data_IF_337779964081
#
_entry.id   IF_337779964081
#
_cell.length_a   1.000
_cell.length_b   1.000
_cell.length_c   1.000
_cell.angle_alpha   90.00
_cell.angle_beta   90.00
_cell.angle_gamma   90.00
#
_symmetry.space_group_name_H-M   'P 1'
#
loop_
_entity.id
_entity.type
_entity.pdbx_description
1 polymer ?
#
# COMPACT_ATOMS: atom_id res chain seq x y z
N UNK A 1 -5.40 20.36 3.43
CA UNK A 1 -7.18 19.74 2.11
C UNK A 1 -8.03 19.39 2.63
N UNK A 2 -9.14 20.81 2.68
CA UNK A 2 -10.24 20.40 3.52
C UNK A 2 -11.05 18.98 3.55
N UNK A 3 -11.47 18.29 4.53
CA UNK A 3 -11.79 17.14 4.66
C UNK A 3 -13.10 16.99 4.07
N UNK A 4 -12.88 15.97 3.25
CA UNK A 4 -14.23 15.52 2.08
C UNK A 4 -15.72 15.46 2.68
N UNK A 5 -16.39 16.13 2.12
CA UNK A 5 -18.06 15.67 3.06
C UNK A 5 -18.42 13.95 2.96
N UNK A 6 -18.34 13.25 2.22
CA UNK A 6 -18.36 12.16 2.22
C UNK A 6 -17.06 11.06 2.42
N UNK A 7 -17.31 10.05 3.37
CA UNK A 7 -16.02 9.48 3.51
C UNK A 7 -16.11 7.66 3.66
N UNK A 8 -15.76 6.90 3.27
CA UNK A 8 -16.13 5.80 3.11
C UNK A 8 -16.34 4.64 5.13
N UNK A 9 -16.04 5.97 5.67
CA UNK A 9 -16.45 5.41 6.75
C UNK A 9 -18.40 5.63 7.17
N UNK A 10 -18.54 6.21 6.71
CA UNK A 10 -19.89 6.80 6.32
C UNK A 10 -20.99 5.76 5.54
N UNK A 11 -20.47 5.10 4.31
CA UNK A 11 -20.83 3.95 3.97
C UNK A 11 -20.87 3.15 4.56
N UNK A 12 -19.92 2.08 5.92
CA UNK A 12 -19.57 1.23 6.60
C UNK A 12 -21.05 1.67 7.57
N UNK A 13 -20.66 3.05 8.25
CA UNK A 13 -22.15 2.93 9.25
C UNK A 13 -22.99 2.92 9.13
N UNK A 14 -23.76 3.52 7.74
CA UNK A 14 -25.40 3.81 7.28
C UNK A 14 -25.71 2.52 6.73
N UNK A 15 -24.87 1.44 5.76
CA UNK A 15 -24.94 -0.09 5.51
C UNK A 15 -24.28 -0.71 5.75
N UNK A 16 -22.82 -0.98 7.32
CA UNK A 16 -22.48 -2.08 7.43
C UNK A 16 -23.31 -2.70 8.14
N UNK A 17 -24.03 -2.05 9.27
CA UNK A 17 -25.30 -3.22 9.64
C UNK A 17 -26.03 -4.28 8.67
N UNK A 18 -26.51 -3.78 7.92
CA UNK A 18 -27.29 -4.73 7.25
C UNK A 18 -26.55 -5.40 5.98
N UNK A 19 -25.50 -5.34 5.56
CA UNK A 19 -24.24 -5.87 4.94
C UNK A 19 -24.21 -7.32 6.17
N UNK A 20 -23.39 -6.90 7.31
CA UNK A 20 -23.26 -8.51 8.01
C UNK A 20 -24.25 -9.12 8.31
N UNK A 21 -25.26 -8.51 8.33
CA UNK A 21 -26.36 -9.22 8.55
C UNK A 21 -26.77 -10.45 7.42
N UNK A 22 -27.16 -9.61 6.07
CA UNK A 22 -27.09 -10.39 5.06
C UNK A 22 -25.64 -11.48 4.61
N UNK A 23 -24.74 -10.87 4.57
CA UNK A 23 -23.38 -11.66 4.46
C UNK A 23 -23.20 -12.81 5.97
N UNK A 24 -24.02 -13.25 6.84
CA UNK A 24 -23.83 -13.84 8.11
C UNK A 24 -23.14 -15.30 7.65
N UNK A 25 -21.99 -15.10 7.88
CA UNK A 25 -21.10 -16.56 8.30
C UNK A 25 -20.12 -16.54 6.80
N UNK A 26 -20.37 -15.73 6.13
CA UNK A 26 -19.71 -15.70 4.61
C UNK A 26 -18.14 -14.32 5.23
N UNK A 27 -18.09 -13.43 6.22
CA UNK A 27 -17.48 -12.95 6.10
C UNK A 27 -16.25 -13.06 7.54
N UNK A 28 -14.92 -13.16 7.32
CA UNK A 28 -14.25 -13.31 7.99
C UNK A 28 -13.24 -12.22 8.85
N UNK A 29 -13.15 -13.01 10.35
CA UNK A 29 -12.73 -11.68 11.09
C UNK A 29 -11.97 -11.00 10.68
N UNK A 30 -10.86 -10.67 9.95
CA UNK A 30 -10.20 -9.62 9.70
C UNK A 30 -10.99 -8.83 8.70
N UNK A 31 -12.24 -9.22 7.95
CA UNK A 31 -12.96 -8.30 7.44
C UNK A 31 -13.94 -7.52 8.23
N UNK A 32 -14.54 -8.36 9.27
CA UNK A 32 -15.38 -7.92 10.28
C UNK A 32 -14.36 -6.80 11.08
N UNK A 33 -12.79 -6.90 11.48
CA UNK A 33 -12.17 -6.10 12.29
C UNK A 33 -11.69 -4.99 11.04
N UNK A 34 -11.80 -5.22 9.97
CA UNK A 34 -11.58 -3.76 9.39
C UNK A 34 -12.80 -2.85 9.17
N UNK A 35 -14.03 -3.60 8.86
CA UNK A 35 -15.39 -2.68 9.08
C UNK A 35 -15.52 -2.02 10.23
N UNK A 36 -15.14 -2.65 11.33
CA UNK A 36 -14.89 -1.87 12.77
C UNK A 36 -14.04 -0.55 13.07
N UNK A 37 -13.06 -1.08 12.30
CA UNK A 37 -12.24 -0.11 12.78
C UNK A 37 -12.38 1.12 11.74
N UNK A 38 -13.04 0.82 10.61
CA UNK A 38 -13.12 2.29 9.66
C UNK A 38 -14.49 2.80 10.14
N UNK A 39 -15.24 2.20 10.50
CA UNK A 39 -16.77 3.09 10.94
C UNK A 39 -16.27 3.78 12.24
N UNK A 40 -15.24 3.08 13.17
CA UNK A 40 -14.74 3.64 14.29
C UNK A 40 -13.75 4.89 13.88
N UNK A 41 -13.15 4.73 13.40
CA UNK A 41 -12.01 5.85 13.17
C UNK A 41 -12.36 7.02 13.37
N UNK A 42 -11.47 7.94 14.22
CA UNK A 42 -11.83 9.39 14.94
C UNK A 42 -12.85 9.65 15.20
N UNK A 43 -13.93 8.54 16.05
CA UNK A 43 -14.88 8.55 16.75
C UNK A 43 -14.89 8.46 19.17
N UNK A 44 -15.59 9.11 19.18
CA UNK A 44 -15.57 8.70 20.45
C UNK A 44 -15.54 6.88 20.83
N UNK A 45 -16.03 5.96 20.01
CA UNK A 45 -15.62 5.01 20.27
C UNK A 45 -14.53 4.23 20.44
N UNK A 46 -13.33 5.04 20.09
CA UNK A 46 -11.65 4.99 20.37
C UNK A 46 -11.07 5.83 21.03
N UNK A 47 -11.97 6.57 22.19
CA UNK A 47 -11.33 7.65 23.06
C UNK A 47 -10.91 8.88 22.37
N UNK A 48 -10.34 9.76 22.85
CA UNK A 48 -9.31 10.65 22.52
C UNK A 48 -8.89 12.07 23.44
N UNK A 49 -8.81 13.04 23.30
CA UNK A 49 -8.23 13.68 24.41
C UNK A 49 -8.56 15.27 24.03
N UNK A 50 -9.19 16.23 24.42
CA UNK A 50 -9.31 17.55 24.57
C UNK A 50 -8.34 18.26 24.73
N UNK A 51 -7.88 19.71 23.80
CA UNK A 51 -7.01 20.40 23.97
C UNK A 51 -7.50 21.64 23.80
N UNK A 52 -6.96 22.63 24.71
CA UNK A 52 -6.92 23.99 24.83
C UNK A 52 -6.15 25.02 24.73
N UNK A 53 -5.89 26.09 23.84
CA UNK A 53 -5.12 26.94 23.78
C UNK A 53 -4.73 27.76 24.98
N UNK A 54 -3.56 28.24 25.13
CA UNK A 54 -3.27 29.12 26.26
C UNK A 54 -3.38 30.40 26.64
N UNK A 55 -3.87 30.97 25.28
CA UNK A 55 -3.78 32.72 24.91
C UNK A 55 -5.54 33.08 23.98
N UNK A 56 -6.16 31.56 23.99
CA UNK A 56 -7.51 32.14 23.73
C UNK A 56 -8.98 31.05 24.11
N UNK A 57 -9.93 31.42 24.09
CA UNK A 57 -10.84 30.38 24.51
C UNK A 57 -11.05 29.07 23.66
N UNK A 58 -9.88 28.94 22.56
CA UNK A 58 -10.10 27.42 21.55
C UNK A 58 -9.59 26.30 22.16
N UNK A 59 -10.97 25.59 22.00
CA UNK A 59 -10.64 23.80 22.70
C UNK A 59 -10.98 23.20 21.00
N UNK A 60 -10.13 22.01 21.31
CA UNK A 60 -10.49 21.29 19.90
C UNK A 60 -10.77 19.47 20.66
N UNK A 61 -11.89 19.06 20.04
CA UNK A 61 -11.64 17.82 20.44
C UNK A 61 -10.97 16.77 19.63
N UNK A 62 -10.06 16.38 19.96
CA UNK A 62 -8.91 14.87 19.13
C UNK A 62 -9.48 13.67 19.48
N UNK A 63 -9.94 12.81 18.44
CA UNK A 63 -10.28 11.47 18.57
C UNK A 63 -9.16 10.67 17.95
N UNK A 64 -9.21 9.63 18.71
CA UNK A 64 -8.29 8.60 18.30
C UNK A 64 -8.45 7.74 16.74
N UNK A 65 -7.07 7.65 16.32
CA UNK A 65 -7.51 7.00 15.05
C UNK A 65 -7.26 5.52 14.98
N UNK A 66 -7.93 4.68 14.28
CA UNK A 66 -7.96 3.58 14.40
C UNK A 66 -6.75 2.87 14.24
N UNK A 67 -5.54 3.01 13.11
CA UNK A 67 -4.47 2.92 12.85
C UNK A 67 -4.96 1.78 11.71
N UNK A 68 -5.61 1.16 11.32
CA UNK A 68 -5.61 0.29 10.45
C UNK A 68 -5.45 0.45 8.82
N UNK A 69 -4.46 -0.28 8.30
CA UNK A 69 -4.10 -0.10 7.22
C UNK A 69 -4.94 -0.48 6.11
N UNK A 70 -6.01 -0.32 6.29
CA UNK A 70 -7.25 -0.45 5.25
C UNK A 70 -8.18 1.01 5.14
N UNK A 71 -8.07 1.82 6.46
CA UNK A 71 -8.83 3.28 6.62
C UNK A 71 -8.14 4.28 5.76
N UNK A 72 -8.82 4.69 5.07
CA UNK A 72 -8.63 6.12 4.12
C UNK A 72 -7.83 6.94 5.38
N UNK A 73 -8.64 7.34 6.39
CA UNK A 73 -7.98 8.30 7.30
C UNK A 73 -6.60 8.06 8.21
N UNK A 74 -6.59 6.90 7.82
CA UNK A 74 -5.40 6.54 8.86
C UNK A 74 -3.92 6.50 7.63
N UNK A 75 -4.01 6.72 6.67
CA UNK A 75 -2.78 6.37 5.57
C UNK A 75 -2.36 7.63 5.35
N UNK A 76 -2.63 8.57 5.40
CA UNK A 76 -1.87 9.60 5.03
C UNK A 76 -0.77 10.00 6.42
N UNK A 77 -1.07 10.11 7.37
CA UNK A 77 -0.07 10.67 8.09
C UNK A 77 0.83 9.02 8.40
N UNK A 78 0.58 8.16 7.95
CA UNK A 78 1.52 6.60 8.06
C UNK A 78 2.31 6.79 6.54
N UNK A 79 2.02 7.23 5.59
CA UNK A 79 2.50 7.46 4.21
C UNK A 79 3.95 8.49 4.54
N UNK A 80 3.55 9.61 5.47
CA UNK A 80 4.21 10.60 6.09
C UNK A 80 5.66 10.30 6.90
N UNK A 81 4.93 9.50 7.50
CA UNK A 81 6.05 8.74 8.26
C UNK A 81 7.08 7.73 8.26
N UNK A 82 6.50 6.86 7.26
CA UNK A 82 7.29 6.21 6.19
C UNK A 82 7.94 6.67 4.83
N UNK A 83 7.71 7.46 4.53
CA UNK A 83 8.83 9.04 3.51
C UNK A 83 9.40 9.38 4.33
N UNK A 84 9.75 9.92 5.70
CA UNK A 84 10.81 10.61 6.47
C UNK A 84 11.47 9.39 6.97
N UNK A 85 10.89 8.14 7.60
CA UNK A 85 12.09 7.18 7.74
C UNK A 85 12.84 6.59 6.06
N UNK A 86 12.32 6.32 5.17
CA UNK A 86 12.91 6.23 3.53
C UNK A 86 13.90 7.33 3.02
N UNK A 87 13.65 8.66 3.60
CA UNK A 87 14.56 9.63 2.74
C UNK A 87 15.79 9.43 3.12
N UNK A 88 16.17 9.11 4.86
CA UNK A 88 17.97 8.46 4.91
C UNK A 88 18.17 7.00 3.91
N UNK A 89 17.36 6.50 3.51
CA UNK A 89 17.70 5.34 2.93
C UNK A 89 17.98 5.72 1.16
N UNK A 90 17.98 6.93 0.61
CA UNK A 90 17.93 7.37 -0.76
C UNK A 90 19.81 7.20 -1.11
N UNK A 91 19.95 6.95 -2.18
CA UNK A 91 21.22 6.77 -3.12
C UNK A 91 21.34 8.41 -4.14
N UNK A 92 21.97 8.81 -4.13
CA UNK A 92 22.08 9.76 -5.41
C UNK A 92 22.26 9.11 -7.10
N UNK A 93 21.67 8.16 -7.25
CA UNK A 93 21.35 7.60 -8.54
C UNK A 93 19.88 7.65 -8.71
N UNK A 94 19.84 7.46 -10.08
CA UNK A 94 18.20 7.13 -10.38
C UNK A 94 17.56 5.85 -10.28
N UNK A 95 16.18 6.04 -9.93
CA UNK A 95 15.24 5.25 -9.82
C UNK A 95 14.41 4.35 -10.61
N UNK A 96 14.13 2.96 -10.81
CA UNK A 96 13.25 2.98 -11.64
C UNK A 96 12.27 2.07 -11.05
N UNK A 97 10.63 2.29 -11.59
CA UNK A 97 9.80 1.71 -11.45
C UNK A 97 9.25 0.62 -12.17
N UNK A 98 9.28 -0.90 -11.66
CA UNK A 98 9.14 -1.81 -12.31
C UNK A 98 7.48 -2.62 -11.49
N UNK A 99 6.91 -2.61 -12.36
CA UNK A 99 5.38 -3.68 -11.99
C UNK A 99 5.58 -4.94 -12.08
N UNK A 100 5.06 -5.85 -12.14
CA UNK A 100 4.68 -7.39 -11.92
C UNK A 100 3.43 -7.61 -11.73
N UNK A 101 2.24 -7.75 -12.74
CA UNK A 101 1.06 -8.15 -12.51
C UNK A 101 0.86 -9.45 -12.71
N UNK A 102 -0.12 -10.00 -12.22
CA UNK A 102 -0.94 -11.35 -12.01
C UNK A 102 -1.89 -11.37 -13.45
N UNK A 103 -1.92 -12.58 -13.99
CA UNK A 103 -3.30 -12.39 -14.83
C UNK A 103 -4.61 -12.78 -14.08
N UNK A 104 -5.74 -12.33 -15.04
CA UNK A 104 -6.61 -12.26 -14.79
C UNK A 104 -7.28 -13.60 -13.82
N UNK A 105 -6.89 -14.95 -14.46
CA UNK A 105 -7.06 -16.45 -14.00
C UNK A 105 -6.36 -16.74 -12.60
N UNK A 106 -5.27 -15.70 -13.15
CA UNK A 106 -4.01 -16.43 -11.14
C UNK A 106 -4.74 -15.70 -9.86
N UNK A 107 -5.87 -14.56 -10.21
CA UNK A 107 -6.37 -13.43 -9.54
C UNK A 107 -7.45 -14.09 -8.59
N UNK A 108 -8.20 -14.78 -9.30
CA UNK A 108 -9.28 -15.88 -8.69
C UNK A 108 -8.59 -16.85 -8.13
N UNK A 109 -7.81 -17.95 -7.92
CA UNK A 109 -6.77 -18.29 -7.27
C UNK A 109 -6.46 -17.27 -6.18
N UNK A 110 -5.64 -16.42 -6.22
CA UNK A 110 -4.94 -15.69 -5.55
C UNK A 110 -5.87 -15.00 -4.15
N UNK A 111 -7.41 -14.59 -4.33
CA UNK A 111 -8.12 -14.24 -3.81
C UNK A 111 -8.65 -15.65 -2.60
N UNK A 112 -9.00 -16.68 -3.24
CA UNK A 112 -9.03 -17.55 -2.23
C UNK A 112 -8.26 -18.29 -1.06
N UNK A 113 -6.60 -17.67 -1.93
CA UNK A 113 -5.30 -18.26 -1.64
C UNK A 113 -4.38 -17.28 -1.22
N UNK A 114 -4.92 -16.13 -0.75
CA UNK A 114 -3.72 -15.09 -0.66
C UNK A 114 -3.10 -14.91 0.09
N UNK A 115 -2.58 -15.43 1.32
CA UNK A 115 -1.19 -15.84 2.12
C UNK A 115 0.04 -16.44 1.39
N UNK A 116 -0.53 -17.61 0.57
CA UNK A 116 0.47 -18.13 -0.12
C UNK A 116 1.09 -17.42 -1.88
N UNK A 117 -0.22 -17.11 -2.82
CA UNK A 117 0.17 -16.88 -3.59
C UNK A 117 0.74 -15.68 -3.67
N UNK A 118 0.40 -14.62 -2.73
CA UNK A 118 1.02 -13.07 -2.54
C UNK A 118 2.76 -13.26 -2.29
N UNK A 119 2.70 -14.43 -1.27
CA UNK A 119 4.27 -14.83 -0.84
C UNK A 119 4.30 -15.12 -2.31
N UNK A 120 4.36 -16.04 -2.67
CA UNK A 120 5.12 -16.31 -4.70
C UNK A 120 5.15 -15.57 -5.42
N UNK A 121 3.92 -14.14 -5.09
CA UNK A 121 4.51 -12.82 -6.01
C UNK A 121 5.52 -12.55 -5.84
N UNK A 122 5.59 -11.90 -4.28
CA UNK A 122 6.88 -11.80 -4.16
C UNK A 122 8.57 -12.10 -4.12
N UNK A 123 7.98 -13.38 -3.75
CA UNK A 123 9.40 -13.93 -3.92
C UNK A 123 9.88 -13.94 -5.41
N UNK A 124 9.15 -14.55 -6.56
CA UNK A 124 9.06 -14.91 -7.50
C UNK A 124 9.58 -13.37 -8.68
N UNK A 125 9.13 -12.18 -8.15
CA UNK A 125 9.30 -10.86 -8.53
C UNK A 125 10.73 -10.49 -7.84
N UNK A 126 11.25 -10.74 -6.99
CA UNK A 126 12.36 -10.52 -6.23
C UNK A 126 13.54 -11.15 -6.97
N UNK A 127 12.91 -12.79 -7.05
CA UNK A 127 14.36 -13.83 -7.89
C UNK A 127 14.07 -13.50 -9.30
N UNK A 128 13.19 -13.07 -9.70
CA UNK A 128 13.66 -12.39 -11.08
C UNK A 128 14.67 -11.53 -11.68
N UNK A 129 13.94 -10.41 -10.93
CA UNK A 129 15.03 -9.14 -10.33
C UNK A 129 16.72 -9.76 -10.40
N UNK A 130 17.02 -10.28 -9.43
CA UNK A 130 18.15 -10.37 -8.98
C UNK A 130 19.07 -11.36 -9.71
N UNK A 131 17.77 -12.56 -10.50
CA UNK A 131 18.36 -13.52 -11.21
C UNK A 131 19.28 -12.50 -12.27
N UNK A 132 18.63 -12.11 -12.89
CA UNK A 132 18.56 -10.87 -14.61
C UNK A 132 19.57 -9.81 -13.80
N UNK A 133 19.40 -9.12 -12.67
CA UNK A 133 20.87 -8.23 -12.55
C UNK A 133 22.11 -8.67 -12.27
N UNK A 134 22.02 -9.75 -11.68
CA UNK A 134 23.26 -10.84 -11.62
C UNK A 134 24.13 -11.16 -12.43
N UNK A 135 23.49 -11.10 -13.99
CA UNK A 135 23.87 -11.71 -14.87
C UNK A 135 24.47 -10.70 -15.96
N UNK A 136 25.76 -10.65 -16.30
CA UNK A 136 26.89 -9.98 -16.94
C UNK A 136 26.56 -9.13 -18.26
N UNK A 137 25.69 -10.36 -18.60
CA UNK A 137 25.10 -9.53 -19.62
C UNK A 137 24.08 -8.60 -19.62
N UNK A 138 23.30 -8.09 -18.56
CA UNK A 138 22.63 -7.10 -18.09
C UNK A 138 23.17 -6.49 -17.50
N UNK A 139 23.31 -6.55 -15.86
CA UNK A 139 24.22 -5.75 -15.36
C UNK A 139 25.10 -6.16 -14.67
N UNK A 140 24.78 -7.56 -14.09
CA UNK A 140 26.43 -7.95 -13.67
C UNK A 140 26.31 -7.12 -11.81
N UNK A 141 25.21 -6.98 -11.38
CA UNK A 141 25.16 -6.54 -10.51
C UNK A 141 24.26 -7.04 -9.11
N UNK A 142 24.82 -7.16 -7.60
CA UNK A 142 23.61 -7.57 -6.65
C UNK A 142 22.90 -5.80 -6.38
N UNK A 143 21.55 -6.29 -6.63
CA UNK A 143 20.60 -5.04 -6.75
C UNK A 143 19.73 -5.12 -5.03
N UNK A 144 19.10 -4.17 -4.76
CA UNK A 144 18.24 -3.64 -3.68
C UNK A 144 16.74 -3.73 -4.18
N UNK A 145 16.33 -3.44 -3.77
CA UNK A 145 15.05 -3.28 -4.14
C UNK A 145 13.57 -3.17 -2.76
N UNK A 146 12.70 -2.32 -3.09
CA UNK A 146 11.47 -1.43 -2.20
C UNK A 146 10.52 -2.08 -3.22
N UNK A 147 9.43 -3.52 -2.64
CA UNK A 147 8.27 -4.14 -3.02
C UNK A 147 7.41 -4.05 -2.28
N UNK A 148 5.87 -3.02 -3.24
CA UNK A 148 4.68 -2.91 -2.60
C UNK A 148 3.54 -3.65 -3.08
N UNK A 149 3.05 -4.47 -2.34
CA UNK A 149 1.39 -5.26 -2.78
C UNK A 149 0.61 -4.03 -3.56
N UNK A 150 -0.35 -4.31 -4.27
CA UNK A 150 -1.69 -3.80 -4.42
C UNK A 150 -2.37 -4.88 -4.82
N UNK A 151 -3.57 -4.92 -4.44
CA UNK A 151 -4.75 -6.09 -5.08
C UNK A 151 -5.79 -5.50 -5.56
N UNK A 152 -5.71 -3.96 -5.94
CA UNK A 152 -7.13 -3.52 -7.08
C UNK A 152 -6.31 -2.89 -8.05
N UNK A 153 -7.36 -2.74 -9.31
CA UNK A 153 -7.39 -1.69 -10.29
C UNK A 153 -8.22 -0.17 -9.50
N UNK A 154 -8.48 -0.03 -10.78
CA UNK A 154 -9.14 1.66 -10.37
C UNK A 154 -10.49 1.63 -9.86
N UNK A 155 -11.23 0.82 -10.42
CA UNK A 155 -12.56 0.18 -10.43
C UNK A 155 -12.55 -0.28 -8.92
N UNK A 156 -11.71 -0.82 -8.04
CA UNK A 156 -11.85 -1.92 -7.02
C UNK A 156 -12.02 -3.19 -7.24
N UNK A 157 -11.76 -3.21 -8.73
CA UNK A 157 -11.76 -4.88 -9.03
C UNK A 157 -10.07 -5.60 -8.69
N UNK A 158 -10.70 -6.68 -8.26
CA UNK A 158 -9.22 -7.17 -7.79
C UNK A 158 -8.02 -7.73 -8.64
N UNK A 159 -7.26 -7.07 -8.34
CA UNK A 159 -5.61 -7.27 -9.43
C UNK A 159 -4.84 -6.61 -8.48
N UNK A 160 -4.21 -8.55 -8.49
CA UNK A 160 -2.87 -8.36 -7.75
C UNK A 160 -1.94 -8.18 -8.72
N UNK A 161 -0.95 -7.39 -7.91
CA UNK A 161 0.25 -6.52 -8.66
C UNK A 161 1.41 -6.24 -7.80
N UNK A 162 2.46 -6.41 -8.00
CA UNK A 162 3.84 -5.04 -7.80
C UNK A 162 3.79 -4.13 -8.29
N UNK A 163 4.18 -3.53 -6.87
CA UNK A 163 5.13 -2.15 -7.17
C UNK A 163 6.54 -2.07 -6.95
N UNK A 164 7.38 -2.31 -7.65
CA UNK A 164 8.98 -2.51 -7.47
C UNK A 164 9.59 -1.49 -7.49
N UNK A 165 10.31 -0.88 -6.55
CA UNK A 165 11.53 0.20 -6.99
C UNK A 165 12.89 -0.54 -6.52
N UNK A 166 13.50 0.41 -7.70
CA UNK A 166 15.03 -0.30 -7.41
C UNK A 166 16.22 1.18 -7.89
N UNK A 167 17.19 1.26 -7.01
CA UNK A 167 18.27 2.04 -7.42
C UNK A 167 18.48 1.74 -8.59
N UNK A 168 19.20 2.26 -9.69
CA UNK A 168 19.93 2.36 -10.97
C UNK A 168 21.53 2.03 -11.20
N UNK A 169 21.47 0.72 -10.09
CA UNK A 169 22.30 0.09 -10.18
C UNK A 169 22.79 -0.85 -8.88
N UNK A 170 23.93 -1.42 -8.73
CA UNK A 170 24.41 -2.31 -7.66
C UNK A 170 25.38 -2.33 -7.17
N UNK A 171 25.60 -3.05 -6.32
CA UNK A 171 27.26 -3.57 -5.96
C UNK A 171 27.93 -4.69 -6.61
N UNK A 172 29.40 -4.52 -7.35
CA UNK A 172 29.65 -5.36 -8.12
C UNK A 172 29.84 -6.88 -6.85
N UNK A 173 30.15 -7.82 -7.82
CA UNK A 173 29.88 -9.15 -7.42
C UNK A 173 30.74 -9.62 -5.98
N UNK A 174 31.74 -8.77 -5.86
CA UNK A 174 32.80 -8.67 -4.43
C UNK A 174 32.48 -7.53 -3.19
N UNK A 175 31.82 -6.81 -3.93
CA UNK A 175 31.28 -5.10 -3.27
C UNK A 175 32.43 -4.18 -3.43
N UNK A 176 33.24 -4.56 -4.09
CA UNK A 176 33.92 -3.46 -4.01
C UNK A 176 33.84 -2.39 -4.74
N UNK A 177 32.98 -2.10 -5.66
CA UNK A 177 32.37 -1.10 -6.77
C UNK A 177 30.62 -1.35 -6.59
N UNK A 178 30.42 0.26 -7.18
CA UNK A 178 29.13 0.27 -7.88
C UNK A 178 29.01 0.23 -9.22
N UNK A 179 27.89 -0.85 -9.45
CA UNK A 179 27.55 -1.22 -10.90
C UNK A 179 26.66 -0.03 -11.40
N UNK A 180 26.91 0.78 -11.62
CA UNK A 180 25.42 1.68 -12.57
C UNK A 180 24.57 1.16 -13.68
N UNK A 181 23.27 1.53 -13.52
CA UNK A 181 22.71 1.20 -15.06
C UNK A 181 22.96 2.10 -16.21
N UNK A 182 22.74 1.59 -17.39
CA UNK A 182 22.88 2.47 -18.41
C UNK A 182 21.69 3.72 -18.74
N UNK A 183 21.67 5.19 -18.58
CA UNK A 183 21.00 5.92 -18.25
C UNK A 183 19.36 5.81 -18.77
N UNK A 184 18.56 6.21 -18.05
CA UNK A 184 17.10 6.02 -18.83
C UNK A 184 16.85 4.39 -18.86
N UNK A 185 17.50 3.58 -18.98
CA UNK A 185 17.78 1.96 -18.98
C UNK A 185 17.67 0.83 -17.64
N UNK A 186 16.93 0.47 -17.14
CA UNK A 186 16.97 -0.61 -16.26
C UNK A 186 17.12 -2.26 -16.28
N UNK A 187 16.47 -2.94 -16.91
CA UNK A 187 16.80 -4.19 -17.47
C UNK A 187 15.54 -4.27 -18.46
N UNK A 188 15.92 -5.58 -19.94
CA UNK A 188 14.84 -5.83 -20.68
C UNK A 188 13.84 -6.59 -20.09
N UNK A 189 12.54 -5.93 -19.94
CA UNK A 189 11.06 -6.14 -19.86
C UNK A 189 10.67 -7.64 -20.15
N UNK A 190 10.94 -7.81 -21.78
CA UNK A 190 10.78 -8.99 -22.03
C UNK A 190 11.08 -10.34 -21.41
N UNK A 191 12.49 -9.91 -21.08
CA UNK A 191 13.64 -11.09 -20.10
C UNK A 191 12.98 -11.06 -18.76
N UNK A 192 12.80 -10.66 -18.40
CA UNK A 192 11.76 -10.44 -16.76
C UNK A 192 10.40 -10.49 -16.87
N UNK A 193 9.65 -10.51 -18.21
CA UNK A 193 8.23 -11.22 -18.28
C UNK A 193 8.37 -12.76 -18.23
N UNK A 194 9.21 -13.20 -19.09
CA UNK A 194 9.41 -14.52 -19.52
C UNK A 194 10.08 -15.07 -18.14
N UNK A 195 10.83 -14.80 -17.51
CA UNK A 195 11.59 -15.49 -16.09
C UNK A 195 10.23 -15.60 -15.16
N UNK A 196 9.75 -14.52 -14.81
CA UNK A 196 8.73 -14.63 -13.57
C UNK A 196 8.08 -15.28 -13.99
N UNK A 197 7.17 -15.37 -15.30
CA UNK A 197 6.19 -16.48 -15.37
C UNK A 197 6.50 -17.54 -15.31
N UNK A 198 7.93 -17.93 -15.73
CA UNK A 198 8.37 -19.65 -15.61
C UNK A 198 7.91 -19.88 -14.08
N UNK A 199 8.99 -18.73 -13.14
CA UNK A 199 9.13 -18.95 -11.67
C UNK A 199 7.65 -18.99 -10.80
N UNK A 200 7.33 -17.91 -11.29
CA UNK A 200 5.42 -17.90 -10.75
C UNK A 200 5.10 -19.37 -10.48
N UNK A 201 4.64 -19.97 -12.01
CA UNK A 201 3.94 -20.89 -12.23
C UNK A 201 4.51 -22.27 -11.83
N UNK A 202 5.85 -21.89 -12.23
CA UNK A 202 6.58 -23.57 -11.24
C UNK A 202 6.31 -23.21 -9.59
N UNK A 203 6.34 -22.29 -9.15
CA UNK A 203 5.83 -21.88 -7.70
C UNK A 203 4.47 -21.95 -7.36
N UNK A 204 3.78 -21.43 -8.39
CA UNK A 204 2.09 -22.26 -8.08
C UNK A 204 1.99 -24.03 -8.04
N UNK A 205 2.44 -24.70 -9.52
CA UNK A 205 2.50 -26.05 -9.69
C UNK A 205 2.98 -26.57 -8.02
N UNK A 206 3.95 -26.32 -7.05
CA UNK A 206 4.89 -26.60 -6.18
C UNK A 206 3.75 -26.82 -4.79
N UNK A 207 3.18 -25.53 -5.01
CA UNK A 207 2.12 -25.17 -3.93
C UNK A 207 0.93 -25.96 -3.75
N UNK A 208 0.70 -26.18 -5.19
CA UNK A 208 -0.30 -26.91 -5.20
C UNK A 208 0.00 -28.60 -4.95
N UNK A 209 1.18 -29.16 -5.51
CA UNK A 209 1.09 -30.27 -4.85
C UNK A 209 1.78 -30.67 -3.38
N UNK A 210 2.22 -29.38 -2.82
CA UNK A 210 2.00 -29.66 -1.42
C UNK A 210 0.93 -29.34 -0.75
N UNK A 211 -0.55 -29.67 -1.24
CA UNK A 211 -1.84 -28.88 -0.83
C UNK A 211 -2.03 -27.30 0.39
N UNK A 212 -1.54 -26.55 -0.29
CA UNK A 212 -1.21 -25.42 0.13
C UNK A 212 -2.00 -24.24 -0.81
N UNK A 213 -2.56 -24.63 -1.59
CA UNK A 213 -3.69 -23.70 -2.17
C UNK A 213 -4.99 -24.79 -1.66
N UNK A 214 -5.86 -24.16 -1.91
CA UNK A 214 -7.55 -24.31 -1.38
C UNK A 214 -8.59 -23.80 -2.56
N UNK A 215 -9.36 -24.78 -2.70
CA UNK A 215 -10.19 -24.28 -3.86
C UNK A 215 -11.93 -24.66 -3.92
N UNK A 216 -12.60 -23.72 -4.18
CA UNK A 216 -13.89 -23.95 -4.10
C UNK A 216 -15.07 -22.99 -5.35
N UNK A 217 -15.68 -23.23 -4.89
CA UNK A 217 -17.29 -23.14 -5.62
C UNK A 217 -16.38 -23.19 -7.18
N UNK A 218 -16.68 -22.30 -7.85
CA UNK A 218 -16.22 -22.32 -9.82
C UNK A 218 -14.65 -22.91 -9.90
N UNK A 219 -13.69 -22.83 -8.67
CA UNK A 219 -12.50 -23.05 -8.79
C UNK A 219 -12.32 -24.62 -8.06
N UNK A 220 -13.43 -25.38 -8.19
CA UNK A 220 -13.11 -26.49 -7.30
C UNK A 220 -12.60 -27.60 -8.22
N UNK A 221 -12.44 -27.85 -9.50
CA UNK A 221 -12.15 -28.27 -10.23
C UNK A 221 -10.38 -28.65 -10.76
N UNK A 222 -10.12 -27.29 -9.81
CA UNK A 222 -8.85 -26.77 -10.02
C UNK A 222 -8.13 -27.89 -9.06
N UNK A 223 -8.64 -28.20 -8.13
CA UNK A 223 -8.34 -29.35 -6.46
C UNK A 223 -7.77 -30.28 -7.49
N UNK A 224 -8.17 -31.05 -8.33
CA UNK A 224 -7.25 -32.12 -9.80
C UNK A 224 -6.33 -31.70 -9.90
N UNK A 225 -4.94 -32.66 -9.96
CA UNK A 225 -3.85 -32.36 -10.08
C UNK A 225 -4.03 -32.52 -11.89
N UNK A 226 -4.60 -33.12 -13.10
CA UNK A 226 -4.27 -32.76 -14.09
C UNK A 226 -5.19 -31.64 -14.42
N UNK A 227 -5.93 -30.95 -14.10
CA UNK A 227 -7.27 -30.02 -14.38
C UNK A 227 -5.95 -28.82 -14.45
N UNK A 228 -5.70 -28.79 -12.55
CA UNK A 228 -4.65 -27.58 -12.63
C UNK A 228 -3.33 -27.82 -13.70
N UNK A 229 -2.67 -28.93 -14.11
CA UNK A 229 -1.61 -28.52 -14.74
C UNK A 229 -2.38 -28.51 -16.03
N UNK A 230 -3.23 -28.87 -17.16
CA UNK A 230 -3.50 -28.23 -17.99
C UNK A 230 -3.92 -26.70 -18.05
N UNK A 231 -4.45 -26.32 -16.72
CA UNK A 231 -4.66 -24.55 -16.45
C UNK A 231 -3.71 -23.64 -16.53
N UNK A 232 -2.35 -24.75 -15.78
CA UNK A 232 -1.07 -23.77 -15.75
C UNK A 232 -0.37 -23.56 -17.71
N UNK A 233 -0.79 -25.05 -18.02
CA UNK A 233 -0.12 -25.12 -20.00
C UNK A 233 -1.05 -23.63 -20.30
N UNK A 234 -1.90 -23.25 -20.55
CA UNK A 234 -2.86 -22.39 -20.95
C UNK A 234 -2.21 -20.91 -20.52
N UNK A 235 -1.75 -20.82 -19.44
CA UNK A 235 -1.06 -19.37 -18.80
C UNK A 235 0.19 -19.48 -19.04
N UNK A 236 0.95 -20.28 -19.48
CA UNK A 236 2.57 -20.66 -20.62
C UNK A 236 2.47 -19.54 -21.64
N UNK A 237 1.16 -20.07 -22.35
CA UNK A 237 1.35 -19.12 -23.49
C UNK A 237 0.99 -17.82 -23.95
N UNK A 238 0.66 -17.30 -22.69
CA UNK A 238 0.55 -15.99 -22.62
C UNK A 238 1.45 -15.14 -22.52
N UNK A 239 1.28 -13.65 -22.80
CA UNK A 239 2.16 -12.72 -22.12
C UNK A 239 1.76 -12.38 -20.80
N UNK A 240 2.86 -12.11 -19.98
CA UNK A 240 2.65 -11.52 -18.41
C UNK A 240 3.02 -10.09 -18.22
N UNK A 241 2.37 -9.46 -17.98
CA UNK A 241 2.65 -7.80 -17.77
C UNK A 241 3.63 -8.05 -16.68
N UNK A 242 4.87 -7.39 -17.27
CA UNK A 242 5.65 -6.57 -16.73
C UNK A 242 6.51 -5.38 -17.02
N UNK A 243 6.14 -4.28 -16.14
CA UNK A 243 6.40 -2.93 -17.20
C UNK A 243 7.61 -2.18 -16.32
N UNK A 244 8.02 -1.35 -16.69
CA UNK A 244 9.35 -0.89 -16.26
C UNK A 244 9.27 0.57 -16.94
N UNK A 245 9.24 1.76 -15.93
CA UNK A 245 8.73 3.18 -16.51
C UNK A 245 9.93 3.77 -16.20
N UNK A 246 10.25 4.69 -16.92
CA UNK A 246 11.32 5.87 -17.24
C UNK A 246 11.87 5.77 -15.97
N UNK A 247 13.10 6.39 -15.12
CA UNK A 247 13.34 6.98 -14.30
C UNK A 247 12.91 7.86 -13.40
N UNK A 248 12.69 8.38 -12.41
CA UNK A 248 12.07 9.62 -11.34
C UNK A 248 13.49 10.70 -11.93
N UNK A 249 12.67 12.26 -11.93
CA UNK A 249 13.81 12.80 -12.32
C UNK A 249 14.73 13.51 -11.04
N UNK A 250 14.00 12.70 -9.86
CA UNK A 250 15.38 13.05 -8.76
C UNK A 250 14.65 11.65 -7.80
N UNK A 251 15.31 11.62 -7.00
CA UNK A 251 15.38 10.93 -5.68
C UNK A 251 14.39 11.22 -4.46
N UNK A 252 14.16 12.27 -4.72
CA UNK A 252 12.77 13.28 -4.01
C UNK A 252 11.52 12.55 -4.28
N UNK A 253 11.48 12.97 -6.00
CA UNK A 253 10.48 12.46 -6.77
C UNK A 253 10.24 10.91 -6.55
N UNK A 254 10.82 10.19 -6.07
CA UNK A 254 10.89 8.81 -6.19
C UNK A 254 10.22 8.84 -4.50
N UNK A 255 10.74 9.11 -3.19
CA UNK A 255 9.94 9.30 -2.26
C UNK A 255 8.60 9.42 -2.33
N UNK A 256 8.00 10.84 -2.79
CA UNK A 256 6.97 11.38 -3.07
C UNK A 256 5.89 10.50 -4.01
N UNK A 257 6.49 9.09 -4.67
CA UNK A 257 5.78 8.63 -5.72
C UNK A 257 5.45 7.18 -4.86
N UNK A 258 6.73 7.12 -3.91
CA UNK A 258 6.25 5.67 -3.39
C UNK A 258 5.29 5.74 -2.06
N UNK A 259 5.64 7.02 -1.45
CA UNK A 259 4.64 7.46 -0.24
C UNK A 259 3.25 7.11 -0.87
N UNK A 260 2.37 7.50 -1.99
CA UNK A 260 0.96 7.19 -2.68
C UNK A 260 1.11 5.80 -2.44
N UNK A 261 1.64 4.96 -2.62
CA UNK A 261 1.42 3.66 -2.81
C UNK A 261 1.81 2.98 -2.12
N UNK A 262 2.96 3.33 -1.04
CA UNK A 262 3.17 2.18 0.60
C UNK A 262 1.86 2.03 1.05
N UNK A 263 1.51 3.86 1.43
CA UNK A 263 0.26 3.63 2.20
C UNK A 263 -1.55 3.95 0.96
N UNK A 264 -1.63 3.59 0.22
CA UNK A 264 -2.38 3.59 -0.55
C UNK A 264 -3.45 2.51 0.01
N UNK A 265 -4.96 3.12 -0.27
CA UNK A 265 -5.86 1.90 0.59
C UNK A 265 -6.82 1.74 -1.50
N UNK A 266 -7.71 0.94 -1.72
CA UNK A 266 -7.97 0.32 -2.63
C UNK A 266 -8.83 1.84 -3.37
N UNK A 267 -9.80 2.49 -2.17
CA UNK A 267 -10.67 3.70 -2.46
C UNK A 267 -10.06 5.19 -1.42
N UNK A 268 -9.83 6.18 -1.64
CA UNK A 268 -9.61 7.12 -1.40
C UNK A 268 -11.30 8.06 -1.14
N UNK A 269 -11.52 8.33 0.25
CA UNK A 269 -12.73 9.49 0.33
C UNK A 269 -12.63 10.22 -0.42
N UNK A 270 -11.63 11.35 -0.99
CA UNK A 270 -11.83 12.14 -2.43
C UNK A 270 -12.24 11.56 -3.65
N UNK A 271 -12.58 10.38 -3.90
CA UNK A 271 -12.64 9.69 -5.03
C UNK A 271 -14.52 9.48 -5.02
N UNK A 272 -15.21 9.56 -3.26
CA UNK A 272 -16.50 9.14 -3.37
C UNK A 272 -17.09 10.69 -3.93
N UNK A 273 -18.36 10.31 -4.28
CA UNK A 273 -19.02 11.33 -5.27
C UNK A 273 -20.67 11.27 -4.11
N UNK A 274 -21.09 10.29 -3.95
CA UNK A 274 -22.46 10.34 -3.75
C UNK A 274 -22.54 8.70 -3.02
N UNK A 275 -23.33 8.70 -2.07
CA UNK A 275 -23.49 7.41 -1.56
C UNK A 275 -25.34 7.68 -0.54
N UNK A 276 -26.31 7.43 -1.55
CA UNK A 276 -27.77 7.63 -1.62
C UNK A 276 -28.74 6.27 -2.32
N UNK A 277 -29.37 6.46 -1.69
CA UNK A 277 -30.56 5.46 -2.52
C UNK A 277 -29.90 4.14 -2.59
N UNK A 278 -29.11 3.65 -1.98
CA UNK A 278 -28.44 1.90 -1.87
C UNK A 278 -27.67 1.87 -2.74
N UNK A 279 -26.89 3.22 -3.11
CA UNK A 279 -25.90 3.16 -4.70
C UNK A 279 -25.12 4.25 -4.05
N UNK A 280 -23.61 3.86 -4.44
CA UNK A 280 -22.39 4.21 -4.22
C UNK A 280 -21.87 4.78 -5.11
N UNK A 281 -21.90 6.31 -5.58
CA UNK A 281 -20.64 6.48 -6.57
C UNK A 281 -19.99 7.33 -6.82
N UNK A 282 -18.58 6.80 -7.06
CA UNK A 282 -17.51 7.09 -7.20
C UNK A 282 -16.12 7.59 -8.67
N UNK A 283 -15.12 8.13 -8.47
CA UNK A 283 -14.40 8.33 -9.40
C UNK A 283 -13.71 7.29 -9.88
N UNK A 284 -13.49 6.80 -10.90
CA UNK A 284 -12.60 5.91 -11.55
C UNK A 284 -11.94 6.54 -12.52
N UNK A 285 -10.48 5.61 -12.48
CA UNK A 285 -9.66 5.73 -14.20
C UNK A 285 -10.09 4.36 -15.42
N UNK A 286 -10.85 4.70 -15.93
CA UNK A 286 -10.94 3.66 -16.96
C UNK A 286 -10.24 3.66 -18.16
N UNK A 287 -9.17 2.85 -17.94
CA UNK A 287 -7.98 2.82 -19.27
C UNK A 287 -8.14 2.23 -20.29
N UNK A 288 -9.30 1.90 -20.57
CA UNK A 288 -10.05 1.36 -22.08
C UNK A 288 -10.22 2.82 -22.94
N UNK A 289 -10.17 3.65 -22.16
CA UNK A 289 -9.96 5.32 -22.88
C UNK A 289 -8.89 5.64 -23.50
N UNK A 290 -8.23 5.72 -24.70
CA UNK A 290 -6.53 5.55 -25.12
C UNK A 290 -6.31 7.06 -25.66
N UNK A 291 -7.48 7.98 -25.39
CA UNK A 291 -7.32 9.62 -25.65
C UNK A 291 -7.90 10.62 -24.96
N UNK A 292 -7.58 11.28 -24.13
CA UNK A 292 -8.67 12.53 -23.36
C UNK A 292 -8.51 12.24 -21.89
N UNK A 293 -9.47 12.41 -21.41
CA UNK A 293 -10.09 12.15 -19.97
C UNK A 293 -10.32 10.85 -19.83
N UNK A 294 -10.08 10.29 -18.62
CA UNK A 294 -9.81 8.88 -18.33
C UNK A 294 -10.66 9.10 -17.00
N UNK A 295 -10.81 10.32 -16.73
CA UNK A 295 -12.02 10.19 -15.14
C UNK A 295 -13.10 9.46 -16.06
N UNK A 296 -13.52 8.67 -15.09
CA UNK A 296 -15.43 8.68 -15.26
C UNK A 296 -15.91 8.19 -13.48
N UNK A 297 -17.61 8.43 -13.47
CA UNK A 297 -17.74 7.90 -12.39
C UNK A 297 -18.65 6.75 -12.71
N UNK A 298 -18.33 5.81 -11.71
CA UNK A 298 -18.73 4.74 -11.74
C UNK A 298 -19.82 4.61 -10.57
N UNK A 299 -21.02 3.71 -10.42
CA UNK A 299 -22.01 4.00 -9.52
C UNK A 299 -22.59 2.11 -9.74
N UNK A 300 -22.29 1.78 -7.85
CA UNK A 300 -22.26 0.55 -7.60
C UNK A 300 -23.50 0.36 -6.53
N UNK A 301 -24.20 -0.65 -6.43
CA UNK A 301 -25.19 -1.28 -5.22
C UNK A 301 -24.44 -0.84 -3.96
N UNK A 302 -25.13 -0.40 -2.74
CA UNK A 302 -23.56 -0.88 -1.76
C UNK A 302 -23.52 -1.30 -1.54
N UNK A 303 -23.66 -3.00 -1.34
CA UNK A 303 -23.34 -4.00 -0.99
C UNK A 303 -22.10 -4.77 -1.65
N UNK A 304 -22.38 -4.40 -3.17
CA UNK A 304 -21.37 -4.28 -4.02
C UNK A 304 -19.59 -3.83 -4.18
N UNK A 305 -19.91 -2.26 -3.58
CA UNK A 305 -19.18 -1.36 -3.30
C UNK A 305 -18.13 -1.85 -1.99
N UNK A 306 -19.23 -2.64 -0.62
CA UNK A 306 -18.75 -2.90 0.44
C UNK A 306 -17.75 -4.17 0.23
N UNK A 307 -18.49 -5.27 -0.80
CA UNK A 307 -17.57 -6.15 -1.14
C UNK A 307 -16.50 -6.11 -1.33
N UNK A 308 -16.33 -5.23 -3.04
CA UNK A 308 -14.94 -4.65 -3.42
C UNK A 308 -14.17 -4.09 -2.21
N UNK A 309 -14.16 -3.40 -1.46
CA UNK A 309 -13.53 -3.28 -0.13
C UNK A 309 -12.81 -4.11 0.49
N UNK A 310 -13.76 -4.76 0.60
CA UNK A 310 -13.60 -6.08 1.79
C UNK A 310 -12.93 -7.44 0.88
N UNK A 311 -12.68 -7.44 -0.61
CA UNK A 311 -11.70 -8.19 -0.99
C UNK A 311 -10.45 -7.95 -0.64
N UNK A 312 -10.09 -6.24 -1.19
CA UNK A 312 -8.39 -5.90 -0.55
C UNK A 312 -7.91 -6.53 0.84
N UNK A 313 -8.93 -7.16 1.49
CA UNK A 313 -8.68 -7.10 2.90
C UNK A 313 -7.31 -7.63 2.48
N UNK A 314 -6.49 -7.39 3.77
CA UNK A 314 -5.20 -9.16 3.73
C UNK A 314 -4.98 -9.55 4.61
N UNK A 315 -4.61 -10.48 4.85
CA UNK A 315 -4.35 -11.84 5.97
C UNK A 315 -3.77 -11.13 7.18
N UNK A 316 -4.37 -11.19 8.28
CA UNK A 316 -3.43 -11.14 9.54
C UNK A 316 -1.72 -11.46 9.85
N UNK A 317 -1.24 -10.09 9.69
CA UNK A 317 0.36 -10.50 10.13
C UNK A 317 1.37 -10.69 8.76
N UNK A 318 0.21 -10.00 7.03
CA UNK A 318 0.70 -9.98 6.05
C UNK A 318 1.50 -8.55 5.36
N UNK A 319 2.81 -8.89 5.36
CA UNK A 319 3.71 -7.54 5.15
C UNK A 319 3.38 -7.33 4.27
N UNK A 320 2.72 -6.28 2.97
CA UNK A 320 2.50 -5.33 2.02
C UNK A 320 3.28 -5.05 1.31
N UNK A 321 4.82 -4.75 2.23
CA UNK A 321 5.83 -3.98 1.82
C UNK A 321 7.20 -4.84 2.10
N UNK A 322 7.87 -4.82 1.17
CA UNK A 322 9.13 -5.61 1.58
C UNK A 322 10.37 -5.41 0.66
N UNK A 323 11.73 -5.47 1.40
CA UNK A 323 12.98 -4.47 0.97
C UNK A 323 13.56 -6.23 1.09
N UNK A 324 14.55 -6.16 -0.21
CA UNK A 324 14.84 -7.51 -1.00
C UNK A 324 16.54 -6.74 -1.19
N UNK A 325 17.74 -7.91 -1.36
CA UNK A 325 18.80 -7.31 -1.81
C UNK A 325 19.68 -6.31 -0.66
N UNK A 326 20.36 -5.74 -1.00
CA UNK A 326 21.09 -4.99 -0.12
C UNK A 326 20.14 -3.69 0.79
N UNK A 327 19.01 -3.30 0.37
CA UNK A 327 17.62 -2.86 0.85
C UNK A 327 17.12 -3.74 2.02
N UNK A 328 17.54 -5.30 2.30
CA UNK A 328 16.78 -6.05 3.02
C UNK A 328 17.10 -5.71 4.75
N UNK A 329 15.92 -5.11 5.73
CA UNK A 329 16.37 -4.68 6.99
C UNK A 329 17.29 -5.31 7.46
N UNK A 330 17.93 -6.24 7.90
CA UNK A 330 19.15 -6.94 8.65
C UNK A 330 20.24 -6.01 8.47
N UNK A 331 20.28 -5.73 7.19
CA UNK A 331 21.88 -5.26 6.55
C UNK A 331 21.83 -3.92 5.77
N UNK A 332 20.49 -3.23 5.29
CA UNK A 332 20.13 -1.94 4.91
C UNK A 332 21.42 -0.97 5.23
N UNK A 333 21.63 -0.63 6.42
CA UNK A 333 22.05 0.42 6.89
C UNK A 333 23.91 0.54 6.52
N UNK A 334 24.43 -0.18 6.73
CA UNK A 334 25.76 -0.72 6.23
C UNK A 334 26.11 -1.23 5.04
N UNK A 335 25.28 -1.47 4.20
CA UNK A 335 25.00 -1.31 2.85
C UNK A 335 25.05 -0.01 2.09
N UNK A 336 23.58 0.49 2.49
CA UNK A 336 23.63 1.83 2.01
C UNK A 336 24.63 3.28 2.23
N UNK A 337 25.64 3.01 3.55
CA UNK A 337 26.64 3.94 4.03
C UNK A 337 28.03 3.12 3.34
N UNK A 338 27.85 1.79 2.92
CA UNK A 338 29.41 0.99 1.84
C UNK A 338 28.78 1.84 0.45
N UNK A 339 27.68 2.25 0.00
CA UNK A 339 27.60 2.38 -1.47
C UNK A 339 27.71 4.19 -1.89
N UNK A 340 26.89 4.62 -0.60
CA UNK A 340 27.34 5.97 -0.54
C UNK A 340 29.25 6.62 -0.75
N UNK A 341 29.63 5.80 0.01
CA UNK A 341 31.05 5.88 0.07
C UNK A 341 31.57 5.68 -0.94
N UNK A 342 31.32 4.90 -1.99
CA UNK A 342 31.58 3.95 -3.32
C UNK A 342 30.97 5.21 -4.64
N UNK A 343 29.69 6.07 -3.94
CA UNK A 343 29.61 7.21 -5.15
C UNK A 343 30.03 8.47 -4.51
N UNK A 344 31.23 8.17 -3.88
CA UNK A 344 31.43 9.66 -3.10
C UNK A 344 30.52 10.51 -3.09
N UNK A 345 29.40 10.11 -2.56
CA UNK A 345 28.49 10.99 -1.96
C UNK A 345 28.20 11.65 -0.19
N UNK A 346 27.67 12.91 -0.35
CA UNK A 346 27.93 13.23 0.99
C UNK A 346 26.44 12.79 1.77
N UNK A 347 26.60 12.44 2.60
CA UNK A 347 25.45 11.95 3.82
C UNK A 347 24.38 12.55 3.50
N UNK A 348 23.27 12.51 3.16
CA UNK A 348 21.93 13.40 3.28
C UNK A 348 22.05 14.12 4.28
N UNK A 349 22.65 15.64 4.17
CA UNK A 349 21.98 15.88 5.81
C UNK A 349 20.55 16.68 5.40
N UNK A 350 20.03 15.89 5.94
CA UNK A 350 18.22 16.10 6.20
C UNK A 350 18.73 17.01 7.68
N UNK A 351 18.17 17.86 7.74
CA UNK A 351 17.79 18.67 9.05
C UNK A 351 16.74 17.40 10.27
N UNK A 352 17.00 16.64 10.59
CA UNK A 352 15.55 16.26 11.37
C UNK A 352 16.53 16.10 12.89
N UNK A 353 16.50 17.30 12.88
CA UNK A 353 16.25 16.70 14.86
C UNK A 353 15.29 15.85 15.18
N UNK A 354 15.44 14.82 15.24
CA UNK A 354 14.61 14.03 15.54
C UNK A 354 14.25 14.54 17.32
N UNK A 355 13.18 14.99 16.69
CA UNK A 355 11.94 15.34 18.28
C UNK A 355 11.65 14.04 18.19
N UNK A 356 11.54 13.69 19.52
CA UNK A 356 11.26 12.42 20.24
C UNK A 356 10.04 12.23 19.65
N UNK A 357 9.59 10.74 19.01
CA UNK A 357 8.36 10.21 19.06
C UNK A 357 7.48 9.92 20.48
N UNK A 358 8.03 10.18 21.76
CA UNK A 358 6.58 10.34 22.78
C UNK A 358 5.71 11.53 22.12
N UNK A 359 4.35 10.34 22.22
CA UNK A 359 3.65 11.34 21.99
C UNK A 359 3.07 12.06 23.51
N UNK A 360 3.41 11.99 24.53
CA UNK A 360 3.53 12.69 25.64
C UNK A 360 4.68 14.40 25.77
N UNK A 361 5.38 14.65 24.51
CA UNK A 361 6.76 15.29 24.15
C UNK A 361 5.34 16.86 23.88
N UNK A 362 5.65 17.99 25.14
CA UNK A 362 4.84 19.51 24.77
C UNK A 362 4.88 19.89 23.52
N UNK A 363 6.12 19.38 23.14
CA UNK A 363 6.81 20.36 21.69
C UNK A 363 6.24 20.02 20.61
N UNK A 364 5.28 18.77 20.55
CA UNK A 364 4.20 18.06 19.00
C UNK A 364 3.09 18.99 19.03
N UNK A 365 2.63 19.91 19.93
CA UNK A 365 1.26 20.39 19.93
C UNK A 365 1.21 21.52 18.74
N UNK A 366 -0.05 21.02 17.41
CA UNK A 366 -0.24 21.95 17.07
C UNK A 366 -0.21 23.78 16.90
N UNK A 367 -0.01 24.98 16.39
CA UNK A 367 -0.37 26.15 17.02
C UNK A 367 -2.03 26.05 16.77
N UNK A 368 -2.46 27.08 17.93
CA UNK A 368 -4.19 27.32 17.72
C UNK A 368 -4.31 27.40 16.47
N UNK A 369 -5.44 27.56 15.50
CA UNK A 369 -5.73 27.54 14.63
C UNK A 369 -6.56 29.21 14.24
N UNK A 370 -6.94 29.24 15.74
CA UNK A 370 -7.34 30.30 15.73
C UNK A 370 -6.53 31.94 16.16
N UNK A 371 -5.34 32.05 16.75
CA UNK A 371 -4.48 32.45 17.46
C UNK A 371 -3.27 32.68 17.42
N UNK A 372 -2.61 31.57 17.03
CA UNK A 372 -1.39 30.49 17.11
C UNK A 372 -0.35 30.37 18.36
N UNK A 373 -1.49 30.54 19.47
CA UNK A 373 -1.08 30.28 20.58
C UNK A 373 -0.96 28.54 21.10
N UNK A 374 -0.15 28.35 21.87
CA UNK A 374 0.11 27.05 21.89
C UNK A 374 -1.19 26.11 22.60
N UNK A 375 -1.39 24.82 21.60
CA UNK A 375 -2.30 23.99 22.18
C UNK A 375 -1.78 22.85 23.70
N UNK A 376 -2.46 22.93 24.99
CA UNK A 376 -2.26 22.08 25.83
C UNK A 376 -3.39 20.68 25.99
N UNK A 377 -3.30 19.99 26.34
CA UNK A 377 -4.05 18.80 26.59
C UNK A 377 -4.47 18.87 27.40
N UNK A 378 -6.32 18.94 28.14
CA UNK A 378 -6.61 19.60 29.40
C UNK A 378 -7.46 18.24 30.01
N UNK A 379 -7.99 17.10 28.93
CA UNK A 379 -8.37 16.54 29.23
C UNK A 379 -8.24 15.04 28.25
N UNK A 380 -8.16 13.52 28.79
CA UNK A 380 -8.04 12.54 28.04
C UNK A 380 -9.37 11.13 28.30
N UNK A 381 -10.22 10.81 27.50
CA UNK A 381 -10.84 10.30 27.62
C UNK A 381 -10.39 8.94 27.11
N UNK A 382 -11.53 7.68 27.71
CA UNK A 382 -11.20 6.31 27.18
C UNK A 382 -12.32 6.31 26.29
N UNK A 383 -12.19 5.05 25.19
CA UNK A 383 -12.90 4.57 24.26
C UNK A 383 -14.36 4.42 24.90
N UNK A 384 -15.05 4.63 24.45
CA UNK A 384 -16.46 4.93 24.33
C UNK A 384 -17.48 5.97 25.49
N UNK A 385 -15.95 6.82 26.27
CA UNK A 385 -16.51 7.59 26.64
C UNK A 385 -17.03 9.17 26.00
N UNK A 386 -17.79 10.30 26.56
CA UNK A 386 -17.68 11.20 25.91
C UNK A 386 -16.75 12.19 26.14
N UNK A 387 -16.10 13.16 26.06
CA UNK A 387 -15.58 14.23 26.68
C UNK A 387 -16.52 15.03 27.50
N UNK A 388 -16.18 15.84 28.46
CA UNK A 388 -16.76 16.64 29.58
C UNK A 388 -16.78 17.85 29.25
N UNK A 389 -16.06 18.41 28.35
CA UNK A 389 -16.05 19.55 28.39
C UNK A 389 -17.06 19.46 26.89
N UNK A 390 -18.09 21.00 26.63
CA UNK A 390 -18.64 21.37 25.65
C UNK A 390 -18.31 21.92 24.59
N UNK A 391 -16.70 21.38 24.24
CA UNK A 391 -16.72 22.05 23.02
C UNK A 391 -17.92 21.63 21.90
N UNK A 392 -17.85 22.85 20.91
CA UNK A 392 -18.94 22.23 20.01
C UNK A 392 -18.03 21.64 19.12
N UNK A 393 -19.10 20.67 18.35
CA UNK A 393 -18.46 19.97 17.54
C UNK A 393 -17.93 21.61 16.04
N UNK A 394 -16.74 20.71 15.75
CA UNK A 394 -15.91 21.70 14.51
C UNK A 394 -17.13 22.45 13.43
N UNK A 395 -18.26 23.46 13.91
CA UNK A 395 -18.81 23.74 12.69
C UNK A 395 -17.43 24.55 11.84
N UNK A 396 -17.48 23.99 10.71
CA UNK A 396 -16.95 24.80 9.14
C UNK A 396 -16.30 25.68 9.54
N UNK A 397 -14.64 25.84 9.72
CA UNK A 397 -14.30 27.15 8.66
C UNK A 397 -14.23 27.23 7.58
N UNK A 398 -14.87 27.88 6.78
CA UNK A 398 -14.85 28.22 5.54
C UNK A 398 -13.95 28.07 4.67
#
# INVERSE_FOLDING_TARGET
MPRPKLEVADVFRNYGPAYRREHAGHLNLPQLKVMSAVENCRTAALGGHVAACTKCDHQHIAYNSCRNRHCPKCQGAAAQDWMLARMEDLLPVEYFHVVFTLPAQIADIAYQNKAAVYGLLFKTAAQTLLTIAADPKHLGARIGMTSVLHTWGSAMTHHPHLHVIVPGGGLSRDGSGWVACRSGFFLPVKVLSRLFRRLFLEGLARLHKTGKLRFFNDLSELADPGIFAAHLVALRKTDWVVYAKPPFGSPEAVLAYLSRYTHRVAISNHRLVSAEANTVAFRWKDYRIKRGDHMRVMRLPTDEFIRRFLIHVLPSGFHRIRHTGFLANGIRRGRIETIRRLLDAKPNQTPVEAESDDPSDPQQQQPCPKCGGQMRIIQTFLRGQTPKSRAPPWEDAA
#
